data_IF_577480529864
#
_entry.id   IF_577480529864
#
_cell.length_a   1.000
_cell.length_b   1.000
_cell.length_c   1.000
_cell.angle_alpha   90.00
_cell.angle_beta   90.00
_cell.angle_gamma   90.00
#
_symmetry.space_group_name_H-M   'P 1'
#
loop_
_entity.id
_entity.type
_entity.pdbx_description
1 polymer ?
#
# COMPACT_ATOMS: atom_id res chain seq x y z
N UNK A 1 32.12 14.46 -1.81
CA UNK A 1 31.47 12.94 -1.38
C UNK A 1 30.62 12.51 -1.95
N UNK A 2 31.42 11.16 -3.19
CA UNK A 2 30.18 10.73 -3.53
C UNK A 2 28.89 9.99 -2.99
N UNK A 3 27.66 10.19 -2.90
CA UNK A 3 26.91 9.22 -2.75
C UNK A 3 27.17 8.02 -2.77
N UNK A 4 27.33 7.20 -1.69
CA UNK A 4 27.39 5.42 -2.75
C UNK A 4 25.95 5.24 -2.41
N UNK A 5 25.37 5.05 -3.86
CA UNK A 5 24.15 4.35 -4.15
C UNK A 5 23.84 3.44 -3.30
N UNK A 6 22.61 3.30 -2.59
CA UNK A 6 21.64 2.30 -1.62
C UNK A 6 21.71 1.33 -2.43
N UNK A 7 22.85 0.23 -2.10
CA UNK A 7 22.91 -0.95 -2.74
C UNK A 7 22.43 -1.36 -2.71
N UNK A 8 20.48 -1.25 -1.77
CA UNK A 8 19.71 -2.29 -1.75
C UNK A 8 18.11 -1.63 -2.43
N UNK A 9 18.83 -0.50 -3.70
CA UNK A 9 17.70 -0.58 -4.77
C UNK A 9 18.09 -1.08 -5.57
N UNK A 10 17.31 -1.71 -6.72
CA UNK A 10 17.02 -2.59 -7.84
C UNK A 10 15.80 -2.31 -8.36
N UNK A 11 16.44 -2.88 -9.81
CA UNK A 11 14.76 -2.64 -11.17
C UNK A 11 14.71 -4.26 -11.13
N UNK A 12 13.22 -4.69 -11.02
CA UNK A 12 12.75 -5.68 -11.42
C UNK A 12 12.22 -5.71 -12.78
N UNK A 13 12.30 -7.03 -12.95
CA UNK A 13 11.48 -7.07 -14.82
C UNK A 13 10.33 -7.79 -14.32
N UNK A 14 8.91 -7.13 -14.39
CA UNK A 14 7.40 -7.93 -14.20
C UNK A 14 6.84 -7.88 -15.17
N UNK A 15 6.23 -8.47 -15.91
CA UNK A 15 5.63 -8.60 -17.44
C UNK A 15 5.91 -7.38 -18.08
N UNK A 16 6.99 -7.48 -18.65
CA UNK A 16 7.85 -6.93 -19.57
C UNK A 16 8.15 -5.33 -19.13
N UNK A 17 7.17 -5.05 -17.15
CA UNK A 17 7.55 -3.55 -17.11
C UNK A 17 8.79 -3.48 -16.64
N UNK A 18 9.84 -2.84 -15.98
CA UNK A 18 10.66 -2.01 -14.96
C UNK A 18 9.79 -1.35 -13.74
N UNK A 19 10.06 -2.65 -12.78
CA UNK A 19 9.56 -1.98 -11.26
C UNK A 19 10.51 -1.57 -10.60
N UNK A 20 10.75 -0.14 -9.94
CA UNK A 20 11.53 -0.09 -9.09
C UNK A 20 11.31 -0.37 -7.22
N UNK A 21 12.62 -1.26 -6.99
CA UNK A 21 12.24 -2.38 -5.80
C UNK A 21 13.35 -1.84 -4.57
N UNK A 22 12.81 -1.52 -3.54
CA UNK A 22 14.41 -1.58 -2.52
C UNK A 22 14.13 -2.58 -1.62
N UNK A 23 15.08 -3.69 -0.81
CA UNK A 23 15.23 -4.51 -0.29
C UNK A 23 15.14 -4.80 1.50
N UNK A 24 14.94 -4.97 2.28
CA UNK A 24 15.58 -4.48 3.22
C UNK A 24 15.67 -6.04 3.89
N UNK A 25 16.70 -6.06 3.94
CA UNK A 25 17.50 -7.69 4.39
C UNK A 25 17.14 -8.49 2.76
N UNK A 26 17.20 -9.49 3.16
CA UNK A 26 16.81 -10.66 1.70
C UNK A 26 15.82 -11.39 1.97
N UNK A 27 14.65 -10.46 1.49
CA UNK A 27 13.31 -11.30 1.56
C UNK A 27 12.93 -12.52 0.14
N UNK A 28 12.71 -13.46 0.10
CA UNK A 28 12.58 -14.66 -0.66
C UNK A 28 12.33 -16.35 -0.18
N UNK A 29 12.24 -17.20 -0.69
CA UNK A 29 11.98 -18.53 0.04
C UNK A 29 10.96 -18.56 0.24
N UNK A 30 11.18 -19.71 1.46
CA UNK A 30 9.73 -20.31 2.48
C UNK A 30 9.64 -19.34 3.83
N UNK A 31 10.41 -18.31 4.18
CA UNK A 31 10.39 -17.86 4.92
C UNK A 31 9.52 -15.97 4.85
N UNK A 32 8.57 -16.12 6.08
CA UNK A 32 7.84 -14.86 5.74
C UNK A 32 8.20 -13.47 5.62
N UNK A 33 7.70 -12.35 4.45
CA UNK A 33 8.38 -11.32 4.10
C UNK A 33 7.13 -10.13 4.07
N UNK A 34 7.80 -8.90 4.44
CA UNK A 34 6.91 -7.71 4.63
C UNK A 34 7.18 -7.30 3.05
N UNK A 35 5.76 -6.96 2.48
CA UNK A 35 5.48 -6.25 1.16
C UNK A 35 4.99 -4.89 1.66
N UNK A 36 5.87 -3.85 0.99
CA UNK A 36 5.09 -3.02 1.39
C UNK A 36 4.57 -2.25 0.21
N UNK A 37 2.79 -1.97 -0.45
CA UNK A 37 2.24 -1.43 -1.11
C UNK A 37 2.07 0.43 -0.54
N UNK A 38 2.49 1.28 -1.73
CA UNK A 38 2.40 2.62 -1.72
C UNK A 38 0.67 3.37 -1.60
N UNK A 39 0.50 4.11 -1.56
CA UNK A 39 -0.64 5.08 -1.64
C UNK A 39 -0.67 6.00 -3.40
N UNK A 40 -1.73 6.72 -3.38
CA UNK A 40 -1.87 7.00 -4.41
C UNK A 40 -0.78 7.74 -5.27
N UNK A 41 -0.17 8.65 -4.33
CA UNK A 41 1.30 9.57 -4.99
C UNK A 41 2.20 8.87 -4.61
N UNK A 42 2.14 7.66 -3.98
CA UNK A 42 3.43 7.15 -3.41
C UNK A 42 4.17 6.32 -4.20
N UNK A 43 5.52 5.67 -3.42
CA UNK A 43 6.78 5.51 -4.22
C UNK A 43 7.56 4.96 -3.36
N UNK A 44 8.53 3.89 -3.97
CA UNK A 44 9.38 3.80 -2.84
C UNK A 44 10.30 4.43 -1.72
N UNK A 45 10.41 5.81 -2.19
CA UNK A 45 10.98 7.20 -1.67
C UNK A 45 10.26 7.20 -0.54
N UNK A 46 8.73 7.71 -0.84
CA UNK A 46 7.62 7.89 -0.10
C UNK A 46 7.33 7.34 1.25
N UNK A 47 8.05 5.96 1.69
CA UNK A 47 8.53 5.28 2.97
C UNK A 47 9.20 5.39 3.76
N UNK A 48 10.14 6.60 3.21
CA UNK A 48 11.35 7.28 4.39
C UNK A 48 11.97 5.79 5.09
N UNK A 49 12.49 5.90 6.06
CA UNK A 49 12.88 5.23 6.95
C UNK A 49 12.05 4.06 7.76
N UNK A 50 10.43 4.20 7.53
CA UNK A 50 9.68 3.08 8.14
C UNK A 50 9.96 2.05 7.56
N UNK A 51 10.35 1.39 6.83
CA UNK A 51 9.75 -0.15 6.25
C UNK A 51 11.27 -0.91 6.73
N UNK A 52 12.83 0.15 7.40
CA UNK A 52 13.65 -0.40 8.03
C UNK A 52 13.64 -0.66 9.13
N UNK A 53 12.56 0.32 9.69
CA UNK A 53 11.94 0.59 11.58
C UNK A 53 11.74 -0.60 11.73
N UNK A 54 10.35 -1.08 10.95
CA UNK A 54 9.15 -2.07 11.25
C UNK A 54 9.91 -3.30 10.81
N UNK A 55 11.20 -3.66 9.55
CA UNK A 55 11.33 -4.81 9.73
C UNK A 55 12.15 -5.35 10.58
N UNK A 56 13.14 -4.01 11.24
CA UNK A 56 14.05 -4.53 12.76
C UNK A 56 13.09 -4.74 13.30
N UNK A 57 11.82 -4.58 13.61
CA UNK A 57 11.13 -4.50 14.76
C UNK A 57 10.83 -5.85 14.88
N UNK A 58 10.44 -6.69 13.60
CA UNK A 58 9.75 -7.46 13.59
C UNK A 58 10.65 -8.89 13.53
N UNK A 59 11.74 -8.58 13.21
CA UNK A 59 12.91 -9.49 12.40
C UNK A 59 12.60 -10.21 11.08
N UNK A 60 11.85 -9.67 10.26
CA UNK A 60 11.33 -10.00 9.01
C UNK A 60 12.22 -9.38 7.65
N UNK A 61 12.20 -9.83 6.73
CA UNK A 61 12.91 -9.31 5.66
C UNK A 61 11.66 -8.32 4.78
N UNK A 62 11.97 -7.26 4.06
CA UNK A 62 11.29 -6.07 3.40
C UNK A 62 11.47 -6.48 1.78
N UNK A 63 9.99 -5.92 1.50
CA UNK A 63 10.11 -5.90 -0.34
C UNK A 63 9.44 -4.30 -0.22
N UNK A 64 9.69 -3.48 -0.53
CA UNK A 64 9.23 -1.89 -1.24
C UNK A 64 9.57 -1.57 -2.33
N UNK A 65 8.39 -1.71 -3.18
CA UNK A 65 8.29 -1.55 -4.68
C UNK A 65 7.24 0.04 -5.24
N UNK A 66 7.85 0.45 -6.14
CA UNK A 66 7.35 1.09 -6.69
C UNK A 66 6.08 0.55 -7.70
N UNK A 67 4.65 1.02 -8.11
CA UNK A 67 3.89 0.97 -8.57
C UNK A 67 4.15 1.13 -10.21
N UNK A 68 4.13 0.52 -11.42
CA UNK A 68 3.76 1.31 -12.83
C UNK A 68 3.22 2.30 -12.86
N UNK A 69 4.42 3.15 -13.51
CA UNK A 69 3.78 4.64 -13.39
C UNK A 69 4.10 5.51 -12.03
N UNK A 70 4.57 4.96 -11.34
CA UNK A 70 5.33 5.75 -10.55
C UNK A 70 6.30 5.36 -9.76
N UNK A 71 7.57 6.97 -9.00
CA UNK A 71 8.69 5.84 -8.57
C UNK A 71 9.64 6.40 -9.89
N UNK A 72 10.61 5.46 -9.51
CA UNK A 72 11.62 5.08 -10.37
C UNK A 72 10.87 3.99 -11.58
N UNK A 73 10.37 3.56 -11.43
CA UNK A 73 9.38 2.32 -12.11
C UNK A 73 8.97 3.37 -13.59
N UNK A 74 8.65 2.53 -14.56
CA UNK A 74 8.48 2.39 -16.23
C UNK A 74 6.81 3.17 -16.45
N UNK A 75 7.37 4.62 -16.60
CA UNK A 75 5.49 5.17 -16.95
C UNK A 75 4.37 4.68 -17.43
N UNK A 76 3.50 4.69 -16.97
CA UNK A 76 2.45 3.85 -17.48
C UNK A 76 2.24 4.30 -18.94
N UNK A 77 1.49 3.27 -19.62
CA UNK A 77 1.59 3.79 -21.04
C UNK A 77 -0.05 4.06 -21.50
N UNK A 78 -0.57 5.30 -21.76
CA UNK A 78 -2.21 5.09 -21.83
C UNK A 78 -2.67 6.07 -20.51
N UNK A 79 -4.33 5.77 -20.60
CA UNK A 79 -4.97 5.92 -19.41
C UNK A 79 -5.17 4.78 -18.18
N UNK A 80 -5.00 5.41 -17.03
CA UNK A 80 -4.85 3.99 -15.76
C UNK A 80 -6.65 3.69 -15.89
N UNK A 81 -6.82 2.40 -15.91
CA UNK A 81 -7.79 1.74 -15.90
C UNK A 81 -9.24 1.71 -14.27
N UNK A 82 -9.86 2.12 -14.66
CA UNK A 82 -11.05 1.68 -13.09
C UNK A 82 -11.01 0.68 -12.33
N UNK A 83 -10.09 -0.52 -13.08
CA UNK A 83 -9.44 -1.79 -12.11
C UNK A 83 -8.45 -1.57 -11.97
N UNK A 84 -7.65 -0.97 -11.61
CA UNK A 84 -6.27 -0.57 -11.57
C UNK A 84 -5.86 -0.79 -9.86
N UNK A 85 -6.72 -0.97 -8.75
CA UNK A 85 -6.55 -1.89 -8.07
C UNK A 85 -6.23 -3.19 -7.78
N UNK A 86 -7.39 -3.92 -9.02
CA UNK A 86 -7.37 -5.23 -8.94
C UNK A 86 -6.40 -5.99 -10.18
N UNK A 87 -6.26 -5.18 -11.07
CA UNK A 87 -4.44 -5.75 -11.92
C UNK A 87 -3.64 -5.68 -11.16
N UNK A 88 -3.22 -4.56 -10.18
CA UNK A 88 -2.49 -4.54 -9.40
C UNK A 88 -2.36 -5.89 -8.86
N UNK A 89 -3.36 -5.94 -7.82
CA UNK A 89 -3.67 -7.13 -6.92
C UNK A 89 -3.41 -8.24 -7.27
N UNK A 90 -3.77 -8.35 -8.57
CA UNK A 90 -4.48 -10.26 -9.20
C UNK A 90 -3.38 -10.45 -10.68
N UNK A 91 -2.75 -9.56 -11.24
CA UNK A 91 -1.22 -9.71 -12.27
C UNK A 91 -0.26 -9.63 -11.54
N UNK A 92 0.44 -8.09 -11.06
CA UNK A 92 2.06 -7.29 -10.91
C UNK A 92 1.94 -7.54 -9.72
N UNK A 93 1.31 -7.72 -8.77
CA UNK A 93 1.32 -8.14 -7.68
C UNK A 93 1.92 -9.85 -7.55
N UNK A 94 1.56 -10.89 -7.98
CA UNK A 94 1.42 -12.10 -7.90
C UNK A 94 2.85 -12.08 -8.64
N UNK A 95 2.70 -11.74 -9.91
CA UNK A 95 4.30 -11.49 -10.57
C UNK A 95 5.39 -11.23 -10.17
N UNK A 96 5.36 -10.45 -9.35
CA UNK A 96 6.18 -9.59 -8.74
C UNK A 96 6.96 -10.57 -7.14
N UNK A 97 5.80 -11.15 -6.36
CA UNK A 97 5.88 -11.97 -5.80
C UNK A 97 7.20 -13.14 -6.27
N UNK A 98 6.52 -13.93 -7.55
CA UNK A 98 7.05 -15.17 -7.83
C UNK A 98 8.48 -14.43 -7.94
N UNK A 99 8.54 -13.71 -9.08
CA UNK A 99 10.12 -13.30 -9.35
C UNK A 99 10.75 -12.89 -8.68
N UNK A 100 10.35 -12.47 -7.11
CA UNK A 100 11.86 -12.78 -5.97
C UNK A 100 11.55 -14.08 -5.18
N UNK A 101 10.48 -15.02 -5.32
CA UNK A 101 10.30 -15.77 -4.94
C UNK A 101 10.07 -15.55 -3.27
N UNK A 102 9.09 -14.66 -2.73
CA UNK A 102 8.44 -14.43 -2.04
C UNK A 102 7.19 -15.35 -1.60
N UNK A 103 6.92 -16.54 -1.12
CA UNK A 103 5.81 -17.25 -0.46
C UNK A 103 5.07 -16.88 0.63
N UNK A 104 5.24 -16.23 1.04
CA UNK A 104 4.27 -15.91 2.29
C UNK A 104 4.49 -14.42 3.14
N UNK A 105 4.20 -13.41 1.76
CA UNK A 105 3.73 -12.48 1.88
C UNK A 105 3.41 -11.71 3.23
N UNK A 106 3.72 -10.57 4.01
CA UNK A 106 2.63 -10.35 5.05
C UNK A 106 2.42 -8.73 4.12
N UNK A 107 1.68 -8.35 3.32
CA UNK A 107 0.86 -7.63 2.60
C UNK A 107 0.98 -6.14 4.11
N UNK A 108 1.72 -5.09 3.77
CA UNK A 108 1.65 -4.02 4.58
C UNK A 108 1.38 -2.84 3.95
N UNK A 109 -0.17 -2.78 3.40
CA UNK A 109 -0.78 -1.71 2.27
C UNK A 109 -0.77 0.02 3.05
N UNK A 110 -0.82 1.00 2.50
CA UNK A 110 -1.50 2.17 2.68
C UNK A 110 -2.45 2.84 1.68
N UNK A 111 -3.93 3.32 2.07
CA UNK A 111 -4.57 3.54 1.37
C UNK A 111 -4.99 2.96 -0.22
N UNK A 112 -4.45 3.32 -1.73
CA UNK A 112 -4.69 2.34 -2.53
C UNK A 112 -4.27 0.87 -2.06
N UNK A 113 -2.54 1.22 -1.49
CA UNK A 113 -1.99 0.04 -1.63
C UNK A 113 -2.54 -1.06 -0.27
N UNK A 114 -3.38 -0.57 0.39
CA UNK A 114 -3.59 -1.02 1.47
C UNK A 114 -5.15 -2.07 0.54
N UNK A 115 -6.13 -1.03 0.27
CA UNK A 115 -6.71 -1.55 -0.71
C UNK A 115 -6.24 -2.43 -1.71
N UNK A 116 -5.35 -2.78 -2.42
CA UNK A 116 -4.76 -3.81 -3.50
C UNK A 116 -4.20 -5.35 -2.16
N UNK A 117 -3.93 -4.63 -1.10
CA UNK A 117 -3.18 -5.88 -0.43
C UNK A 117 -4.69 -6.53 0.23
N UNK A 118 -5.97 -6.26 0.31
CA UNK A 118 -7.12 -6.59 0.69
C UNK A 118 -7.83 -7.34 -0.67
N UNK A 119 -7.49 -6.68 -1.78
CA UNK A 119 -7.69 -7.53 -2.79
C UNK A 119 -7.58 -8.70 -3.78
N UNK A 120 -5.71 -8.82 -3.27
CA UNK A 120 -4.88 -9.69 -3.26
C UNK A 120 -5.49 -11.24 -2.43
N UNK A 121 -5.66 -10.83 -0.88
CA UNK A 121 -5.55 -10.99 0.02
C UNK A 121 -7.29 -12.25 -0.44
N UNK A 122 -7.98 -11.83 -1.05
CA UNK A 122 -9.48 -12.20 -1.29
C UNK A 122 -9.43 -12.89 -2.57
N UNK A 123 -8.53 -12.41 -3.31
CA UNK A 123 -9.00 -13.48 -4.88
C UNK A 123 -8.04 -14.49 -4.59
N UNK A 124 -6.71 -14.39 -3.48
CA UNK A 124 -5.93 -15.29 -3.63
C UNK A 124 -5.74 -16.11 -2.05
N UNK A 125 -6.90 -16.78 -1.48
CA UNK A 125 -7.12 -17.17 -0.09
C UNK A 125 -5.89 -18.18 0.25
N UNK A 126 -5.30 -17.64 1.30
CA UNK A 126 -3.85 -18.50 1.47
C UNK A 126 -2.46 -18.01 1.21
N UNK A 127 -2.46 -17.34 0.38
CA UNK A 127 -1.22 -17.02 -0.04
C UNK A 127 -0.70 -15.84 0.72
N UNK A 128 -1.04 -14.79 1.12
CA UNK A 128 -0.89 -13.89 1.78
C UNK A 128 -1.15 -14.27 3.57
N UNK A 129 0.09 -14.32 4.46
CA UNK A 129 0.44 -14.41 5.77
C UNK A 129 -0.60 -14.12 6.62
N UNK A 130 -0.49 -12.85 6.29
CA UNK A 130 -1.54 -11.24 6.99
C UNK A 130 -1.19 -10.44 6.11
N UNK A 131 -2.41 -9.73 6.28
CA UNK A 131 -2.94 -8.40 5.52
C UNK A 131 -2.39 -6.97 7.17
N UNK A 132 -1.67 -5.81 6.50
CA UNK A 132 -1.61 -4.82 7.80
C UNK A 132 -2.28 -4.11 6.49
N UNK A 133 -3.46 -3.54 7.01
CA UNK A 133 -4.17 -2.09 5.97
C UNK A 133 -4.11 -0.81 6.74
N UNK A 134 -3.16 0.04 6.38
CA UNK A 134 -3.73 1.52 6.82
C UNK A 134 -4.51 2.40 5.90
N UNK A 135 -4.91 2.96 6.66
CA UNK A 135 -6.25 3.75 5.72
C UNK A 135 -6.53 2.96 4.46
N UNK A 136 -7.48 2.10 4.37
CA UNK A 136 -7.69 1.59 3.38
C UNK A 136 -9.33 1.98 3.03
N UNK A 137 -9.38 2.15 1.69
CA UNK A 137 -10.85 2.21 0.82
C UNK A 137 -11.51 0.66 0.57
N UNK A 138 -12.88 0.33 1.01
CA UNK A 138 -13.24 -0.47 0.70
C UNK A 138 -14.37 0.04 -0.66
N UNK A 139 -14.72 1.26 -0.49
CA UNK A 139 -15.49 2.00 -1.22
C UNK A 139 -15.64 3.80 -1.59
N UNK A 140 -16.20 4.07 -2.59
CA UNK A 140 -15.86 5.64 -2.65
C UNK A 140 -16.56 6.21 -1.52
N UNK A 141 -16.28 7.12 -1.04
CA UNK A 141 -16.69 8.02 -0.12
C UNK A 141 -16.49 9.63 -0.35
N UNK A 142 -17.62 10.43 -0.35
CA UNK A 142 -18.05 11.90 -0.71
C UNK A 142 -16.61 12.58 -0.31
N UNK A 143 -15.94 11.96 0.97
CA UNK A 143 -15.03 12.96 1.58
C UNK A 143 -13.81 12.64 0.92
N UNK A 144 -13.57 11.56 -0.13
CA UNK A 144 -12.01 10.87 -0.58
C UNK A 144 -12.11 11.57 -1.74
N UNK A 145 -13.59 11.68 -2.19
CA UNK A 145 -13.90 12.69 -3.75
C UNK A 145 -13.14 13.75 -4.04
N UNK A 146 -14.11 14.74 -2.59
CA UNK A 146 -13.66 16.09 -2.38
C UNK A 146 -12.18 16.21 -2.23
N UNK A 147 -11.64 15.54 -1.73
CA UNK A 147 -10.07 15.93 -1.10
C UNK A 147 -9.16 15.47 -2.00
N UNK A 148 -9.63 14.94 -2.99
CA UNK A 148 -9.06 14.54 -4.51
C UNK A 148 -8.97 15.70 -5.17
N UNK A 149 -10.17 16.22 -5.67
CA UNK A 149 -10.78 17.11 -6.42
C UNK A 149 -10.39 18.53 -5.51
N UNK A 150 -9.88 18.78 -4.50
CA UNK A 150 -8.85 19.94 -3.82
C UNK A 150 -7.80 19.58 -4.39
N UNK A 151 -6.73 18.38 -4.17
CA UNK A 151 -5.39 18.20 -4.30
C UNK A 151 -5.22 18.81 -5.61
N UNK A 152 -6.02 18.45 -6.71
CA UNK A 152 -6.44 18.81 -8.38
C UNK A 152 -5.82 20.33 -8.46
N UNK A 153 -6.73 21.13 -7.76
CA UNK A 153 -6.57 22.65 -7.48
C UNK A 153 -5.22 22.80 -7.26
N UNK A 154 -4.44 22.21 -6.51
CA UNK A 154 -3.44 22.70 -5.92
C UNK A 154 -2.13 22.12 -6.72
N UNK A 155 -2.39 21.33 -7.36
CA UNK A 155 -1.19 20.99 -8.30
C UNK A 155 -0.35 21.84 -9.02
N UNK A 156 -1.51 22.97 -10.02
CA UNK A 156 -0.95 24.14 -10.55
C UNK A 156 -0.76 25.03 -10.14
N UNK A 157 -1.25 25.28 -8.87
CA UNK A 157 -1.15 26.76 -8.34
C UNK A 157 -0.32 26.78 -6.81
N UNK A 158 0.35 25.24 -6.65
CA UNK A 158 1.05 25.31 -5.32
C UNK A 158 2.35 24.76 -5.88
N UNK A 159 3.51 24.59 -5.35
CA UNK A 159 4.57 24.22 -5.09
C UNK A 159 4.28 21.99 -5.51
N UNK A 160 3.41 22.13 -5.67
CA UNK A 160 2.83 20.49 -5.11
C UNK A 160 3.84 19.70 -6.54
N UNK A 161 3.43 20.32 -7.58
CA UNK A 161 4.20 19.23 -8.49
C UNK A 161 5.28 19.19 -8.50
N UNK A 162 6.43 20.15 -8.03
CA UNK A 162 7.84 20.23 -7.91
C UNK A 162 8.18 18.79 -6.67
N UNK A 163 7.20 19.20 -5.78
CA UNK A 163 7.76 17.64 -4.71
C UNK A 163 7.29 16.95 -4.91
N UNK A 164 6.30 16.86 -5.99
CA UNK A 164 5.98 15.11 -6.35
C UNK A 164 7.08 14.73 -7.37
N UNK A 165 7.90 15.90 -8.64
CA UNK A 165 8.67 15.59 -9.15
C UNK A 165 10.42 14.94 -8.87
N UNK A 166 10.20 15.30 -7.22
CA UNK A 166 11.63 14.82 -6.66
C UNK A 166 11.40 13.38 -6.60
N UNK A 167 10.30 12.46 -6.88
CA UNK A 167 9.69 11.21 -6.32
C UNK A 167 9.54 10.41 -7.50
N UNK A 168 8.96 10.86 -8.44
CA UNK A 168 8.48 9.99 -9.65
C UNK A 168 8.83 10.71 -11.30
N UNK A 169 9.53 9.49 -11.89
CA UNK A 169 10.16 9.55 -13.20
C UNK A 169 9.36 10.68 -13.76
N UNK A 170 8.17 10.17 -13.91
CA UNK A 170 6.75 10.74 -14.63
C UNK A 170 5.86 11.10 -13.58
N UNK A 171 5.75 12.83 -12.81
CA UNK A 171 5.23 13.66 -12.24
C UNK A 171 3.61 13.18 -12.95
N UNK A 172 3.81 14.00 -14.16
CA UNK A 172 2.22 14.48 -14.74
C UNK A 172 1.40 13.03 -14.42
N UNK A 173 2.06 12.11 -15.39
CA UNK A 173 1.59 10.38 -15.71
C UNK A 173 1.07 9.70 -14.24
N UNK A 174 2.14 10.17 -12.99
CA UNK A 174 1.74 9.02 -11.60
C UNK A 174 0.34 10.21 -10.69
N UNK A 175 0.73 11.75 -11.23
CA UNK A 175 -0.61 12.69 -10.96
C UNK A 175 -1.77 12.51 -11.34
N UNK A 176 -2.11 12.44 -12.74
CA UNK A 176 -3.18 12.44 -13.59
C UNK A 176 -3.89 11.08 -13.94
N UNK A 177 -2.85 9.79 -13.77
CA UNK A 177 -3.45 8.65 -13.95
C UNK A 177 -4.27 8.12 -12.49
N UNK A 178 -3.28 8.92 -11.09
CA UNK A 178 -4.45 8.45 -10.36
C UNK A 178 -5.60 9.09 -9.93
N UNK A 179 -5.66 10.63 -10.12
CA UNK A 179 -6.79 11.68 -9.92
C UNK A 179 -7.69 11.24 -11.02
N UNK A 180 -7.45 11.34 -11.94
CA UNK A 180 -8.34 10.94 -13.15
C UNK A 180 -9.53 9.67 -13.23
N UNK A 181 -8.84 8.84 -12.35
CA UNK A 181 -9.62 7.64 -12.30
C UNK A 181 -10.39 7.57 -10.92
N UNK A 182 -9.70 8.09 -9.78
CA UNK A 182 -10.60 8.43 -8.49
C UNK A 182 -11.85 9.43 -8.89
N UNK A 183 -11.78 10.39 -9.54
CA UNK A 183 -13.07 11.48 -10.16
C UNK A 183 -13.88 11.09 -11.07
N UNK A 184 -13.51 10.00 -11.83
CA UNK A 184 -14.31 9.22 -12.88
C UNK A 184 -15.29 8.96 -12.04
N UNK A 185 -16.62 9.25 -12.92
CA UNK A 185 -17.84 8.47 -13.14
C UNK A 185 -17.74 6.56 -12.95
N UNK A 186 -16.82 6.12 -14.26
CA UNK A 186 -16.29 4.75 -14.08
C UNK A 186 -16.18 4.30 -12.59
N UNK A 187 -15.44 4.97 -11.57
CA UNK A 187 -15.02 4.62 -10.20
C UNK A 187 -15.51 4.92 -9.06
N UNK A 188 -16.72 5.79 -9.58
CA UNK A 188 -17.62 6.00 -8.69
C UNK A 188 -18.80 5.21 -7.87
N UNK A 189 -18.74 4.13 -7.97
CA UNK A 189 -19.13 2.65 -7.96
C UNK A 189 -18.29 1.59 -7.25
N UNK A 190 -16.79 1.76 -7.12
CA UNK A 190 -15.91 1.35 -6.79
C UNK A 190 -16.49 0.89 -5.83
N UNK A 191 -15.93 -0.77 -5.26
CA UNK A 191 -16.66 -1.50 -4.26
C UNK A 191 -15.38 -2.61 -3.95
N UNK A 192 -14.51 -3.02 -2.99
CA UNK A 192 -13.91 -4.78 -2.61
C UNK A 192 -14.34 -5.45 -1.46
N UNK A 193 -15.75 -4.93 -0.87
CA UNK A 193 -16.27 -5.41 -0.03
C UNK A 193 -16.49 -7.20 -0.23
N UNK A 194 -16.57 -7.96 -1.46
CA UNK A 194 -16.47 -8.96 -1.86
C UNK A 194 -15.28 -10.13 -2.04
N UNK A 195 -13.92 -9.18 -2.28
CA UNK A 195 -13.02 -9.38 -1.99
C UNK A 195 -12.71 -9.50 -0.22
N UNK A 196 -12.74 -9.09 0.22
CA UNK A 196 -12.57 -8.70 1.75
C UNK A 196 -13.51 -9.61 2.72
N UNK A 197 -15.03 -10.15 2.40
CA UNK A 197 -15.24 -10.90 2.75
C UNK A 197 -14.54 -12.46 2.23
N UNK A 198 -14.11 -12.73 1.12
CA UNK A 198 -13.49 -14.19 0.76
C UNK A 198 -12.16 -14.06 1.60
N UNK A 199 -11.42 -12.98 1.75
CA UNK A 199 -10.21 -13.14 2.54
C UNK A 199 -10.29 -14.53 3.63
N UNK A 200 -8.97 -14.80 3.47
CA UNK A 200 -9.02 -16.01 4.59
C UNK A 200 -7.80 -15.35 6.02
N UNK A 201 -7.00 -14.61 5.25
CA UNK A 201 -5.83 -14.50 6.40
C UNK A 201 -6.10 -13.19 7.25
N UNK A 202 -5.10 -13.41 8.45
CA UNK A 202 -5.69 -12.38 9.80
C UNK A 202 -5.94 -10.83 9.12
N UNK A 203 -6.06 -9.81 9.44
CA UNK A 203 -6.24 -8.51 9.18
C UNK A 203 -5.97 -7.57 10.18
N UNK A 204 -5.20 -6.42 10.18
CA UNK A 204 -4.83 -5.46 11.15
C UNK A 204 -5.05 -3.96 9.92
N UNK A 205 -6.64 -3.79 10.33
CA UNK A 205 -6.68 -2.11 10.03
C UNK A 205 -6.83 -1.23 10.52
N UNK A 206 -5.98 -0.39 9.94
CA UNK A 206 -5.77 0.92 10.92
C UNK A 206 -5.71 2.16 10.12
N UNK A 207 -6.43 3.19 11.12
CA UNK A 207 -6.97 4.39 10.43
C UNK A 207 -6.97 5.85 11.22
N UNK A 208 -6.59 6.97 11.17
CA UNK A 208 -6.92 7.67 11.65
C UNK A 208 -7.82 8.80 12.37
N UNK A 209 -8.33 8.86 13.04
CA UNK A 209 -9.25 9.52 13.24
C UNK A 209 -9.66 10.93 12.92
N UNK A 210 -8.54 11.66 12.13
CA UNK A 210 -8.69 12.88 11.67
C UNK A 210 -8.25 12.64 10.10
N UNK A 211 -8.66 11.70 9.40
CA UNK A 211 -8.19 11.19 8.21
C UNK A 211 -9.57 12.01 7.11
N UNK A 212 -9.09 12.92 6.13
CA UNK A 212 -9.78 13.41 5.23
C UNK A 212 -9.74 12.64 4.04
N UNK A 213 -8.94 11.43 3.59
CA UNK A 213 -9.31 11.08 2.86
C UNK A 213 -10.51 9.93 2.67
N UNK A 214 -10.34 9.29 4.23
CA UNK A 214 -11.97 8.14 4.56
C UNK A 214 -12.10 8.11 6.13
N UNK A 215 -13.51 7.51 5.92
CA UNK A 215 -14.13 7.66 7.49
C UNK A 215 -13.68 6.18 8.31
N UNK A 216 -14.18 6.45 9.14
CA UNK A 216 -13.70 5.15 10.16
C UNK A 216 -14.57 3.73 9.77
N UNK A 217 -15.61 4.33 9.11
CA UNK A 217 -16.20 3.30 8.12
C UNK A 217 -15.58 2.70 7.12
N UNK A 218 -14.71 2.44 7.18
CA UNK A 218 -13.91 2.01 5.58
C UNK A 218 -13.56 0.76 6.90
N UNK A 219 -12.66 0.92 8.10
CA UNK A 219 -11.91 -0.20 8.89
C UNK A 219 -13.19 -1.19 10.02
N UNK A 220 -14.24 -0.61 10.03
CA UNK A 220 -15.27 -0.94 10.70
C UNK A 220 -15.89 -1.99 9.90
N UNK A 221 -15.98 -1.53 8.66
CA UNK A 221 -16.72 -2.14 7.60
C UNK A 221 -15.51 -3.20 7.27
N UNK A 222 -14.25 -3.46 7.12
CA UNK A 222 -13.51 -4.41 7.39
C UNK A 222 -14.10 -5.76 8.29
N UNK A 223 -14.27 -5.17 9.79
CA UNK A 223 -14.62 -6.33 10.66
C UNK A 223 -15.93 -6.90 11.07
N UNK A 224 -17.18 -6.10 10.15
CA UNK A 224 -18.36 -6.66 9.95
C UNK A 224 -17.92 -7.41 8.89
N UNK A 225 -17.08 -7.66 7.92
CA UNK A 225 -17.21 -8.69 6.90
C UNK A 225 -16.57 -9.87 7.03
N UNK A 226 -15.30 -9.43 8.10
CA UNK A 226 -14.09 -10.60 8.43
C UNK A 226 -14.00 -10.38 10.17
N UNK A 227 -14.96 -10.95 10.29
CA UNK A 227 -15.16 -11.09 12.12
C UNK A 227 -13.39 -11.66 12.51
N UNK A 228 -13.17 -10.88 13.87
CA UNK A 228 -11.54 -11.48 14.17
C UNK A 228 -10.24 -10.32 13.24
N UNK A 229 -10.81 -9.79 12.76
CA UNK A 229 -10.08 -8.39 12.29
C UNK A 229 -9.84 -7.34 13.50
N UNK A 230 -8.35 -7.04 13.57
CA UNK A 230 -8.10 -6.26 14.74
C UNK A 230 -8.11 -4.48 14.34
N UNK A 231 -8.76 -4.10 15.05
CA UNK A 231 -8.60 -2.79 14.81
C UNK A 231 -7.92 -1.68 15.68
N UNK A 232 -7.21 -0.63 15.29
CA UNK A 232 -6.61 0.41 15.76
C UNK A 232 -7.24 1.77 15.04
N UNK A 233 -7.66 2.49 15.82
CA UNK A 233 -8.06 3.62 16.07
C UNK A 233 -6.90 4.91 16.56
N UNK A 234 -6.57 5.82 15.48
CA UNK A 234 -5.55 6.33 16.04
C UNK A 234 -5.94 7.92 16.32
N UNK A 235 -6.02 8.33 17.30
CA UNK A 235 -6.35 9.78 17.79
C UNK A 235 -5.10 10.71 17.22
N UNK A 236 -5.67 12.17 16.68
CA UNK A 236 -4.67 13.21 16.30
C UNK A 236 -3.80 12.42 14.85
N UNK A 237 -4.38 11.82 14.41
CA UNK A 237 -3.40 11.18 13.02
C UNK A 237 -4.19 11.45 11.81
N UNK A 238 -3.82 11.61 10.59
CA UNK A 238 -4.96 12.19 9.60
C UNK A 238 -4.04 10.77 8.96
N UNK A 239 -4.21 10.96 7.39
CA UNK A 239 -4.70 9.55 6.04
C UNK A 239 -3.27 9.04 5.89
N UNK A 240 -2.33 9.46 6.86
CA UNK A 240 -0.86 8.43 6.95
C UNK A 240 -0.18 8.00 8.50
N UNK A 241 -0.91 6.75 8.42
CA UNK A 241 -0.49 7.03 10.05
C UNK A 241 0.99 6.71 10.35
N UNK A 242 1.22 5.75 9.12
CA UNK A 242 3.49 5.44 9.44
C UNK A 242 3.63 7.03 9.27
N UNK A 243 3.20 8.03 9.05
CA UNK A 243 4.12 8.98 9.24
C UNK A 243 3.63 9.81 10.28
N UNK A 244 2.54 9.76 10.74
CA UNK A 244 2.11 10.51 11.56
C UNK A 244 2.52 10.08 13.00
N UNK A 245 2.19 8.68 13.43
CA UNK A 245 2.09 7.88 14.28
C UNK A 245 3.09 6.60 14.68
N UNK A 246 4.09 6.81 13.48
CA UNK A 246 4.67 5.54 12.96
C UNK A 246 5.44 4.85 14.28
N UNK A 247 5.17 5.34 15.82
CA UNK A 247 5.63 4.32 16.89
C UNK A 247 4.35 3.36 17.22
N UNK A 248 3.34 3.79 17.01
CA UNK A 248 2.21 3.00 17.33
C UNK A 248 2.01 2.08 16.29
N UNK A 249 1.86 2.72 14.89
CA UNK A 249 1.86 1.36 13.78
C UNK A 249 2.68 0.14 14.08
N UNK A 250 3.98 0.86 14.13
CA UNK A 250 4.99 0.12 14.22
C UNK A 250 4.82 -1.27 15.80
N UNK A 251 4.72 -0.93 16.79
CA UNK A 251 3.70 -2.01 18.19
C UNK A 251 2.65 -2.31 17.84
N UNK A 252 1.73 -1.66 17.34
CA UNK A 252 0.57 -2.52 16.71
C UNK A 252 1.05 -3.53 16.04
N UNK A 253 1.72 -3.85 14.70
CA UNK A 253 1.96 -4.54 13.69
C UNK A 253 2.90 -5.52 14.58
N UNK A 254 3.93 -5.16 15.20
CA UNK A 254 4.74 -6.03 16.02
C UNK A 254 3.90 -6.96 16.60
N UNK A 255 2.71 -6.53 17.76
CA UNK A 255 2.13 -7.47 18.54
C UNK A 255 1.10 -8.25 17.75
N UNK A 256 0.43 -7.81 16.33
CA UNK A 256 -0.53 -8.51 15.67
C UNK A 256 0.40 -9.73 15.11
N UNK A 257 1.57 -9.41 14.31
CA UNK A 257 2.33 -10.45 13.98
C UNK A 257 2.56 -11.85 15.16
N UNK A 258 2.86 -11.24 16.09
CA UNK A 258 3.68 -12.30 17.15
C UNK A 258 2.66 -13.14 17.58
N UNK A 259 0.98 -12.67 17.56
CA UNK A 259 -0.38 -13.30 17.95
C UNK A 259 -0.43 -14.50 16.96
N UNK A 260 0.19 -13.90 15.74
CA UNK A 260 0.09 -15.37 14.70
C UNK A 260 0.80 -16.66 15.00
N UNK A 261 2.29 -16.40 15.34
CA UNK A 261 2.83 -17.05 16.11
C UNK A 261 3.46 -17.13 17.93
N UNK A 262 2.26 -17.75 18.37
CA UNK A 262 2.61 -17.99 19.25
C UNK A 262 3.81 -18.70 20.00
N UNK A 263 4.55 -18.80 21.15
CA UNK A 263 6.04 -19.24 21.25
C UNK A 263 5.07 -20.90 21.64
N UNK A 264 5.97 -21.34 20.87
CA UNK A 264 5.53 -23.16 21.18
C UNK A 264 5.80 -23.74 22.72
N UNK A 265 4.86 -23.54 23.24
CA UNK A 265 5.29 -24.47 24.82
C UNK A 265 5.60 -25.27 25.07
#
# INVERSE_FOLDING_TARGET
MSARGDDRSRTVLVEGSRLECRLVGEPGGASPALVFLHEGLGCVSGWRDFPDRLCARVGLPGLVYSRLGYGGSDPLQGARSPRFMHDEATATLPALLRELDIRQPVLFGHSDGASIALIHAGTFPGVARAVVALAPHLFVEPVCVASIAAIVREYDRTNLRERLARHHRDVDGAFHGWTDVWLSDAFASWNIEREVRASRCPILAVQGEDDQYGTMRQIERIAELRPGTRLLALPACRHSPQLDRPDDVIAATDAFLRALDPPRT
#
